data_IF_723700244424
#
_entry.id   IF_723700244424
#
_cell.length_a   1.000
_cell.length_b   1.000
_cell.length_c   1.000
_cell.angle_alpha   90.00
_cell.angle_beta   90.00
_cell.angle_gamma   90.00
#
_symmetry.space_group_name_H-M   'P 1'
#
loop_
_entity.id
_entity.type
_entity.pdbx_description
1 polymer ?
#
# COMPACT_ATOMS: atom_id res chain seq x y z
N UNK A 1 -9.09 41.04 -21.39
CA UNK A 1 -8.18 40.98 -20.70
C UNK A 1 -8.07 38.78 -20.33
N UNK A 2 -7.36 38.82 -20.79
CA UNK A 2 -7.05 36.94 -21.16
C UNK A 2 -8.06 35.90 -21.28
N UNK A 3 -8.63 35.68 -22.45
CA UNK A 3 -9.16 34.49 -23.03
C UNK A 3 -7.84 33.76 -23.79
N UNK A 4 -7.38 32.47 -23.43
CA UNK A 4 -6.32 32.29 -24.04
C UNK A 4 -6.84 30.91 -25.07
N UNK A 5 -7.58 30.87 -26.19
CA UNK A 5 -8.05 29.52 -26.77
C UNK A 5 -7.17 29.02 -27.04
N UNK A 6 -7.19 27.14 -26.27
CA UNK A 6 -6.61 26.29 -26.14
C UNK A 6 -7.38 24.89 -27.21
N UNK A 7 -6.89 25.43 -28.80
CA UNK A 7 -7.45 24.59 -29.51
C UNK A 7 -6.40 23.59 -29.67
N UNK A 8 -7.06 22.22 -28.87
CA UNK A 8 -6.02 21.31 -28.86
C UNK A 8 -6.51 20.29 -30.00
N UNK A 9 -5.86 19.96 -30.95
CA UNK A 9 -6.34 18.87 -31.96
C UNK A 9 -6.58 17.54 -31.47
N UNK A 10 -7.35 16.92 -31.75
CA UNK A 10 -7.88 15.55 -31.32
C UNK A 10 -8.00 14.59 -32.62
N UNK A 11 -6.87 14.23 -32.87
CA UNK A 11 -6.71 12.87 -33.95
C UNK A 11 -7.29 11.41 -33.61
N UNK A 12 -8.17 11.78 -34.57
CA UNK A 12 -9.31 10.27 -34.69
C UNK A 12 -8.72 9.39 -35.10
N UNK A 13 -8.71 8.06 -34.16
CA UNK A 13 -8.41 6.66 -34.30
C UNK A 13 -9.82 6.40 -34.39
N UNK A 14 -10.45 6.18 -35.29
CA UNK A 14 -11.71 4.99 -35.08
C UNK A 14 -11.32 3.45 -35.26
N UNK A 15 -11.56 2.90 -33.92
CA UNK A 15 -11.52 1.89 -33.69
C UNK A 15 -12.80 1.67 -33.43
N UNK A 16 -13.60 0.75 -34.31
CA UNK A 16 -14.76 0.17 -34.31
C UNK A 16 -14.91 -1.58 -33.35
N UNK A 17 -15.59 -1.00 -31.83
CA UNK A 17 -16.07 -1.76 -31.23
C UNK A 17 -17.04 -1.64 -31.45
N UNK A 18 -17.99 -3.00 -31.47
CA UNK A 18 -19.37 -3.30 -31.14
C UNK A 18 -20.13 -3.75 -29.83
N UNK A 19 -21.12 -2.58 -29.70
CA UNK A 19 -21.56 -2.54 -28.53
C UNK A 19 -21.96 -3.22 -28.04
N UNK A 20 -22.01 -3.99 -27.34
CA UNK A 20 -23.04 -5.25 -26.33
C UNK A 20 -23.38 -4.74 -25.35
N UNK A 21 -24.95 -4.48 -25.42
CA UNK A 21 -25.88 -4.22 -23.91
C UNK A 21 -24.65 -4.36 -22.84
N UNK A 22 -24.67 -3.39 -22.36
CA UNK A 22 -23.87 -3.71 -20.77
C UNK A 22 -25.51 -3.61 -19.79
N UNK A 23 -25.98 -4.65 -19.82
CA UNK A 23 -26.95 -5.21 -18.57
C UNK A 23 -26.50 -4.13 -16.93
N UNK A 24 -27.57 -3.05 -16.90
CA UNK A 24 -27.34 -2.23 -15.66
C UNK A 24 -27.45 -3.02 -14.71
N UNK A 25 -26.37 -3.17 -14.01
CA UNK A 25 -26.31 -4.04 -12.64
C UNK A 25 -26.22 -2.99 -11.59
N UNK A 26 -27.73 -2.85 -10.74
CA UNK A 26 -28.17 -1.64 -10.01
C UNK A 26 -27.23 -2.31 -8.44
N UNK A 27 -26.88 -1.03 -8.12
CA UNK A 27 -26.76 -0.60 -6.68
C UNK A 27 -25.99 -1.83 -5.50
N UNK A 28 -24.97 -1.78 -5.23
CA UNK A 28 -24.61 -1.77 -4.26
C UNK A 28 -24.00 -0.92 -3.20
N UNK A 29 -25.21 -0.17 -2.35
CA UNK A 29 -25.15 0.63 -1.47
C UNK A 29 -24.29 0.78 -0.85
N UNK A 30 -22.90 1.20 -0.29
CA UNK A 30 -22.14 1.72 1.17
C UNK A 30 -22.99 1.85 2.23
N UNK A 31 -23.58 0.83 2.71
CA UNK A 31 -24.23 0.96 3.96
C UNK A 31 -23.17 1.14 5.03
N UNK A 32 -22.48 2.42 5.91
CA UNK A 32 -21.78 2.51 6.89
C UNK A 32 -22.25 1.72 8.12
N UNK A 33 -21.87 0.64 8.06
CA UNK A 33 -21.88 0.03 9.29
C UNK A 33 -21.24 0.90 10.33
N UNK A 34 -21.84 1.25 11.17
CA UNK A 34 -21.43 2.06 12.47
C UNK A 34 -21.68 0.75 13.67
N UNK A 35 -20.44 0.16 13.86
CA UNK A 35 -20.38 -0.75 14.40
C UNK A 35 -19.75 -0.29 16.23
N UNK A 36 -20.66 0.23 16.90
CA UNK A 36 -20.32 0.39 18.24
C UNK A 36 -20.27 -0.62 18.86
N UNK A 37 -19.31 -1.34 19.07
CA UNK A 37 -19.37 -2.84 19.80
C UNK A 37 -18.22 -2.90 20.95
N UNK A 38 -18.82 -2.30 22.27
CA UNK A 38 -17.98 -2.51 23.23
C UNK A 38 -17.38 -3.63 23.49
N UNK A 39 -16.88 -4.67 23.48
CA UNK A 39 -16.67 -6.35 23.83
C UNK A 39 -15.74 -6.21 24.87
N UNK A 40 -15.47 -6.33 26.27
CA UNK A 40 -14.50 -6.95 27.07
C UNK A 40 -15.39 -8.24 27.23
N UNK A 41 -14.52 -9.71 26.75
CA UNK A 41 -14.80 -10.97 27.17
C UNK A 41 -13.38 -11.53 27.19
N UNK A 42 -12.79 -11.77 28.31
CA UNK A 42 -11.64 -12.63 28.83
C UNK A 42 -12.90 -14.03 28.99
N UNK A 43 -13.03 -15.06 28.46
CA UNK A 43 -13.24 -16.55 28.73
C UNK A 43 -12.00 -17.65 28.88
N UNK A 44 -11.83 -18.25 29.76
CA UNK A 44 -10.40 -19.32 29.97
C UNK A 44 -11.49 -20.49 29.94
N UNK A 45 -10.86 -20.96 28.44
CA UNK A 45 -11.43 -22.42 28.42
C UNK A 45 -10.33 -23.69 29.00
N UNK A 46 -10.50 -23.86 30.22
CA UNK A 46 -9.90 -25.11 30.31
C UNK A 46 -10.49 -26.47 30.17
N UNK A 47 -10.14 -27.98 29.99
CA UNK A 47 -10.40 -29.05 30.05
C UNK A 47 -11.16 -29.56 28.89
N UNK A 48 -9.84 -30.51 28.07
CA UNK A 48 -10.16 -31.61 27.85
C UNK A 48 -9.00 -32.99 27.61
N UNK A 49 -9.47 -33.88 28.67
CA UNK A 49 -8.54 -34.77 28.89
C UNK A 49 -9.05 -35.87 28.15
N UNK A 50 -7.89 -36.01 27.31
CA UNK A 50 -8.11 -37.19 25.87
C UNK A 50 -6.26 -38.37 26.51
N UNK A 51 -6.66 -39.52 27.24
CA UNK A 51 -5.39 -40.17 27.03
C UNK A 51 -5.47 -41.07 25.66
N UNK A 52 -4.88 -40.91 25.63
CA UNK A 52 -4.12 -41.75 24.22
C UNK A 52 -2.55 -42.27 24.41
N UNK A 53 -2.52 -43.36 24.64
CA UNK A 53 -1.33 -44.16 24.40
C UNK A 53 -0.82 -44.25 22.86
N UNK A 54 0.07 -43.93 22.32
CA UNK A 54 0.67 -43.94 20.92
C UNK A 54 2.29 -43.64 20.91
N UNK A 55 3.15 -45.11 21.29
CA UNK A 55 4.37 -44.90 20.98
C UNK A 55 4.56 -44.54 19.59
N UNK A 56 5.62 -43.65 19.25
CA UNK A 56 6.62 -43.56 17.89
C UNK A 56 7.70 -42.59 18.01
N UNK A 57 9.08 -42.94 18.59
CA UNK A 57 9.90 -42.55 18.81
C UNK A 57 10.66 -41.60 17.62
N UNK A 58 9.68 -40.54 17.25
CA UNK A 58 10.89 -39.69 16.14
C UNK A 58 10.73 -38.69 16.69
N UNK A 59 12.62 -38.27 16.56
CA UNK A 59 13.29 -37.10 17.12
C UNK A 59 13.86 -36.10 15.98
N UNK A 60 12.30 -35.34 16.39
CA UNK A 60 12.76 -33.65 15.44
C UNK A 60 13.20 -32.87 16.02
N UNK A 61 14.50 -32.50 16.58
CA UNK A 61 14.92 -31.58 16.65
C UNK A 61 15.19 -30.13 16.03
N UNK A 62 14.02 -29.05 16.19
CA UNK A 62 14.11 -27.76 16.15
C UNK A 62 15.25 -27.14 16.49
N UNK A 63 15.69 -26.60 15.65
CA UNK A 63 16.74 -25.48 16.08
C UNK A 63 16.47 -24.39 15.42
N UNK A 64 16.70 -23.47 16.70
CA UNK A 64 16.25 -21.96 17.47
C UNK A 64 17.33 -21.23 16.42
N UNK A 65 17.03 -20.02 15.50
CA UNK A 65 18.04 -19.26 15.07
C UNK A 65 18.40 -17.97 15.89
N UNK A 66 19.70 -18.22 15.42
CA UNK A 66 20.65 -17.19 16.34
C UNK A 66 21.28 -16.30 15.16
N UNK A 67 21.33 -14.95 15.61
CA UNK A 67 21.31 -13.79 14.53
C UNK A 67 22.41 -14.09 13.41
N UNK A 68 22.56 -13.63 12.33
CA UNK A 68 23.67 -13.91 11.09
C UNK A 68 24.13 -12.85 11.04
N UNK A 69 25.56 -12.38 11.19
CA UNK A 69 26.04 -10.88 11.09
C UNK A 69 26.42 -11.24 8.87
N UNK A 70 25.67 -9.59 9.07
CA UNK A 70 25.65 -9.40 7.33
C UNK A 70 26.60 -8.44 6.86
N UNK A 71 27.73 -9.30 6.13
CA UNK A 71 28.95 -8.57 5.39
C UNK A 71 28.40 -9.01 3.84
N UNK A 72 28.10 -8.51 3.44
CA UNK A 72 28.30 -8.56 2.24
C UNK A 72 27.01 -9.12 1.38
N UNK A 73 26.07 -8.39 0.65
CA UNK A 73 24.97 -8.24 -0.62
C UNK A 73 24.35 -6.82 -1.46
N UNK A 74 24.96 -6.77 -2.04
CA UNK A 74 24.54 -4.92 -2.61
C UNK A 74 23.63 -5.22 -3.80
N UNK A 75 22.62 -6.26 -3.71
CA UNK A 75 21.80 -6.21 -4.85
C UNK A 75 20.18 -6.31 -4.46
N UNK A 76 20.17 -6.19 -3.34
CA UNK A 76 18.43 -6.23 -2.48
C UNK A 76 17.82 -5.01 -1.12
N UNK A 77 18.91 -3.92 -1.13
CA UNK A 77 19.27 -3.02 -0.50
C UNK A 77 18.35 -2.15 -1.05
N UNK A 78 18.43 -1.79 -2.40
CA UNK A 78 17.94 -0.68 -3.27
C UNK A 78 16.26 -1.05 -3.34
N UNK A 79 15.73 -2.12 -3.41
CA UNK A 79 14.35 -2.43 -3.58
C UNK A 79 13.57 -1.73 -2.86
N UNK A 80 13.94 -2.34 -1.59
CA UNK A 80 13.39 -2.23 -0.28
C UNK A 80 14.16 -0.93 0.27
N UNK A 81 14.82 0.24 -0.60
CA UNK A 81 14.50 1.90 -0.31
C UNK A 81 13.84 2.37 -1.37
N UNK A 82 13.93 2.44 -2.91
CA UNK A 82 13.13 2.82 -3.55
C UNK A 82 11.33 2.78 -3.23
N UNK A 83 11.18 1.42 -2.86
CA UNK A 83 9.89 1.03 -2.34
C UNK A 83 9.29 1.96 -0.74
N UNK A 84 10.16 2.43 -0.15
CA UNK A 84 10.03 2.95 1.49
C UNK A 84 10.18 4.36 1.51
N UNK A 85 10.85 4.60 0.19
CA UNK A 85 10.48 6.00 -0.56
C UNK A 85 9.46 6.88 -1.35
N UNK A 86 8.57 5.34 -2.12
CA UNK A 86 7.63 5.65 -2.76
C UNK A 86 6.47 5.55 -1.50
N UNK A 87 6.34 4.78 -0.86
CA UNK A 87 4.99 4.91 0.44
C UNK A 87 5.56 5.84 1.74
N UNK A 88 6.51 6.79 1.49
CA UNK A 88 7.28 8.04 2.22
C UNK A 88 6.44 9.24 1.24
N UNK A 89 7.09 9.42 0.53
CA UNK A 89 6.25 10.26 -0.53
C UNK A 89 4.40 10.10 -0.95
N UNK A 90 4.19 8.67 -0.85
CA UNK A 90 2.57 8.65 -0.83
C UNK A 90 1.85 8.96 0.05
N UNK A 91 2.32 8.64 1.25
CA UNK A 91 1.53 8.91 2.93
C UNK A 91 1.82 10.15 2.78
N UNK A 92 2.63 11.11 2.20
CA UNK A 92 2.88 12.33 2.42
C UNK A 92 1.61 13.28 1.29
N UNK A 93 1.48 12.74 0.59
CA UNK A 93 0.57 13.51 -0.40
C UNK A 93 -0.79 13.21 -0.10
N UNK A 94 -0.83 12.06 0.54
CA UNK A 94 -2.59 11.56 1.03
C UNK A 94 -2.69 12.58 2.61
N UNK A 95 -1.73 12.61 3.16
CA UNK A 95 -2.00 13.49 4.65
C UNK A 95 -1.87 14.99 4.09
N UNK A 96 -2.13 15.51 2.56
CA UNK A 96 -1.74 17.00 2.59
C UNK A 96 -3.20 17.01 1.31
N UNK A 97 -3.67 16.18 0.70
CA UNK A 97 -4.84 15.94 0.59
C UNK A 97 -6.12 15.67 1.26
N UNK A 98 -5.95 14.70 2.11
CA UNK A 98 -7.29 14.36 2.90
C UNK A 98 -7.56 14.80 4.07
N UNK A 99 -6.81 16.11 4.39
CA UNK A 99 -7.61 16.32 6.02
C UNK A 99 -7.11 17.83 6.07
N UNK A 100 -6.91 18.22 5.13
CA UNK A 100 -6.68 19.79 5.56
C UNK A 100 -7.82 20.75 5.65
N UNK A 101 -9.02 20.29 4.87
CA UNK A 101 -10.09 21.81 4.56
C UNK A 101 -11.75 20.72 5.14
N UNK A 102 -11.30 19.82 5.63
CA UNK A 102 -12.58 18.89 6.63
C UNK A 102 -12.83 19.52 8.13
N UNK A 103 -11.91 20.07 8.82
CA UNK A 103 -12.10 20.89 10.13
C UNK A 103 -12.09 22.01 10.06
N UNK A 104 -12.85 22.63 9.34
CA UNK A 104 -12.65 24.24 9.80
C UNK A 104 -13.31 24.44 11.07
N UNK A 105 -12.08 24.58 12.12
CA UNK A 105 -12.73 25.06 13.44
C UNK A 105 -11.81 26.40 13.95
N UNK A 106 -12.35 27.51 13.08
CA UNK A 106 -12.65 28.79 13.96
C UNK A 106 -13.15 28.92 14.81
N UNK A 107 -12.25 29.07 15.49
CA UNK A 107 -11.72 30.10 16.99
C UNK A 107 -12.50 30.01 18.41
N UNK A 108 -12.14 30.80 19.15
CA UNK A 108 -12.88 30.69 20.56
C UNK A 108 -12.37 30.19 21.50
N UNK A 109 -11.11 30.29 22.27
CA UNK A 109 -11.22 31.02 24.02
C UNK A 109 -12.35 29.87 24.82
N UNK A 110 -11.12 29.21 25.66
CA UNK A 110 -12.15 28.59 27.09
C UNK A 110 -11.27 27.54 28.47
N UNK A 111 -10.25 28.75 29.05
CA UNK A 111 -9.76 28.24 29.73
C UNK A 111 -11.15 27.58 30.70
N UNK A 112 -10.98 26.57 30.87
CA UNK A 112 -11.71 25.73 32.37
C UNK A 112 -10.91 24.97 33.52
N UNK A 113 -9.85 25.34 34.28
CA UNK A 113 -9.40 24.42 34.94
C UNK A 113 -10.82 23.40 36.16
N UNK A 114 -10.34 22.27 35.89
CA UNK A 114 -11.02 21.31 37.44
C UNK A 114 -9.47 19.99 37.16
N UNK A 115 -10.05 20.47 38.98
CA UNK A 115 -10.04 19.13 39.89
C UNK A 115 -8.83 17.82 39.43
N UNK A 116 -7.57 18.17 39.92
CA UNK A 116 -6.92 16.87 40.64
C UNK A 116 -7.64 15.73 41.26
N UNK A 117 -8.12 15.05 40.71
CA UNK A 117 -9.08 13.66 41.57
C UNK A 117 -7.29 12.58 42.00
N UNK A 118 -7.23 12.54 42.98
CA UNK A 118 -6.05 11.40 43.60
C UNK A 118 -7.23 10.57 43.93
N UNK A 119 -7.02 9.10 42.71
CA UNK A 119 -7.54 8.21 42.72
C UNK A 119 -5.68 7.68 43.50
N UNK A 120 -6.58 6.81 45.05
CA UNK A 120 -5.34 6.40 45.60
C UNK A 120 -5.02 4.63 44.56
N UNK A 121 -3.44 4.51 45.07
CA UNK A 121 -3.49 3.11 44.12
C UNK A 121 -3.83 2.20 45.10
N UNK A 122 -4.11 1.22 44.21
CA UNK A 122 -4.75 -0.10 44.58
C UNK A 122 -3.26 -0.88 45.48
N UNK A 123 -3.21 -1.13 46.87
CA UNK A 123 -2.06 -2.02 47.49
C UNK A 123 -1.82 -3.38 46.63
N UNK A 124 -0.62 -3.05 45.91
CA UNK A 124 0.07 -4.77 45.76
C UNK A 124 -0.29 -5.81 46.92
N UNK A 125 -1.17 -6.97 46.60
CA UNK A 125 -1.15 -7.76 46.91
C UNK A 125 0.26 -8.81 47.02
N UNK A 126 1.33 -8.79 47.60
CA UNK A 126 2.55 -9.80 47.44
C UNK A 126 1.68 -11.03 47.92
N UNK A 127 1.31 -12.08 46.52
CA UNK A 127 1.28 -13.83 47.19
C UNK A 127 2.63 -14.03 46.97
N UNK A 128 3.08 -14.33 47.86
CA UNK A 128 4.49 -15.30 47.97
C UNK A 128 4.16 -16.45 48.36
N UNK A 129 4.05 -17.12 46.73
CA UNK A 129 3.78 -18.54 46.73
C UNK A 129 5.43 -19.72 46.04
N UNK A 130 6.41 -19.40 47.63
CA UNK A 130 7.56 -20.60 46.99
C UNK A 130 7.15 -21.58 47.01
N UNK A 131 7.10 -22.19 45.42
CA UNK A 131 7.17 -23.89 45.51
C UNK A 131 8.89 -23.79 45.47
N UNK A 132 9.74 -23.88 46.41
CA UNK A 132 10.82 -24.73 46.03
C UNK A 132 11.09 -25.98 45.63
N UNK A 133 10.63 -26.31 44.19
CA UNK A 133 11.12 -27.44 43.55
C UNK A 133 12.53 -27.01 42.93
N UNK A 134 13.07 -28.03 43.87
CA UNK A 134 14.59 -27.87 42.88
C UNK A 134 14.93 -28.74 41.44
N UNK A 135 14.96 -27.77 40.52
CA UNK A 135 15.22 -27.88 39.33
C UNK A 135 15.83 -29.32 39.25
N UNK A 136 15.37 -30.63 38.74
CA UNK A 136 16.26 -31.85 38.19
C UNK A 136 17.39 -30.96 37.67
N UNK A 137 18.84 -31.69 37.77
CA UNK A 137 20.03 -31.46 37.67
C UNK A 137 19.92 -31.63 36.18
N UNK A 138 20.30 -30.18 35.78
CA UNK A 138 20.32 -30.19 34.42
C UNK A 138 21.69 -31.48 33.65
N UNK A 139 20.95 -32.26 32.96
CA UNK A 139 21.76 -33.34 32.74
C UNK A 139 22.80 -33.14 31.68
N UNK A 140 23.95 -32.84 32.32
CA UNK A 140 25.29 -32.63 31.65
C UNK A 140 25.55 -33.84 29.83
N UNK A 141 24.35 -33.42 29.31
CA UNK A 141 24.73 -34.33 27.65
C UNK A 141 25.80 -33.31 27.75
N UNK A 142 26.82 -33.60 26.75
CA UNK A 142 28.25 -33.39 26.27
C UNK A 142 27.55 -32.36 25.23
N UNK A 143 27.35 -31.37 25.08
CA UNK A 143 27.43 -30.61 24.00
C UNK A 143 28.10 -31.37 22.86
N UNK A 144 27.15 -32.09 22.49
CA UNK A 144 27.25 -32.65 20.85
C UNK A 144 27.79 -31.72 19.88
N UNK A 145 29.62 -32.03 19.33
CA UNK A 145 29.84 -31.85 18.45
C UNK A 145 29.33 -31.94 17.38
N UNK A 146 28.32 -31.58 16.87
CA UNK A 146 27.76 -31.56 15.52
C UNK A 146 28.90 -30.97 15.17
N UNK A 147 29.89 -31.92 14.23
CA UNK A 147 31.01 -32.09 13.27
C UNK A 147 30.05 -31.17 12.36
N UNK A 148 30.25 -29.31 12.69
CA UNK A 148 30.23 -28.72 11.37
C UNK A 148 31.26 -29.49 9.93
N UNK A 149 30.82 -30.35 9.75
CA UNK A 149 31.22 -29.83 7.93
C UNK A 149 31.19 -28.15 7.64
N UNK A 150 32.15 -27.66 8.07
CA UNK A 150 32.21 -26.39 7.63
C UNK A 150 32.17 -26.70 5.88
N UNK A 151 31.41 -26.62 5.35
CA UNK A 151 31.31 -26.61 3.86
C UNK A 151 32.15 -25.51 3.57
N UNK A 152 33.63 -26.17 2.82
CA UNK A 152 34.35 -25.41 2.52
C UNK A 152 34.24 -23.94 1.49
N UNK A 153 33.99 -22.76 1.46
CA UNK A 153 34.09 -21.88 1.13
C UNK A 153 33.76 -22.51 -0.68
N UNK A 154 34.87 -22.96 -0.72
CA UNK A 154 35.15 -23.70 -2.51
C UNK A 154 33.96 -24.62 -3.20
N UNK A 155 33.05 -25.11 -2.71
CA UNK A 155 32.19 -26.00 -2.73
C UNK A 155 30.39 -25.49 -1.98
N UNK A 156 30.83 -23.99 -2.35
CA UNK A 156 29.39 -23.48 -1.63
C UNK A 156 28.81 -23.44 -3.03
N UNK A 157 29.38 -23.49 -4.50
CA UNK A 157 29.19 -22.63 -5.59
C UNK A 157 28.29 -23.78 -5.97
N UNK A 158 28.09 -25.08 -6.18
CA UNK A 158 27.04 -25.52 -6.91
C UNK A 158 25.96 -26.32 -6.56
N UNK A 159 25.72 -25.33 -5.69
CA UNK A 159 24.11 -26.12 -4.87
C UNK A 159 23.23 -26.70 -6.30
N UNK A 160 23.14 -27.52 -6.69
CA UNK A 160 22.30 -28.45 -8.01
C UNK A 160 20.75 -26.92 -7.42
N UNK A 161 20.38 -27.10 -8.80
CA UNK A 161 18.95 -26.16 -8.64
C UNK A 161 18.00 -26.60 -7.71
N UNK A 162 18.22 -28.38 -7.59
CA UNK A 162 16.86 -29.41 -6.98
C UNK A 162 17.34 -29.41 -5.81
N UNK A 163 18.42 -28.34 -4.98
CA UNK A 163 18.87 -28.53 -3.72
C UNK A 163 17.44 -28.79 -2.83
N UNK A 164 17.28 -29.60 -1.73
CA UNK A 164 16.13 -29.43 -0.83
C UNK A 164 15.99 -28.25 -0.21
N UNK A 165 16.92 -27.30 0.10
CA UNK A 165 17.19 -25.70 0.72
C UNK A 165 16.28 -24.88 -0.21
N UNK A 166 16.24 -24.87 -1.36
CA UNK A 166 15.66 -24.23 -2.55
C UNK A 166 14.13 -24.84 -2.71
N UNK A 167 13.68 -26.07 -2.94
CA UNK A 167 12.59 -26.15 -3.01
C UNK A 167 12.20 -26.31 -1.64
N UNK A 168 12.51 -25.84 -0.28
CA UNK A 168 11.50 -25.40 0.57
C UNK A 168 11.48 -24.46 0.93
N UNK A 169 12.38 -23.09 -0.26
CA UNK A 169 11.26 -21.83 -0.45
C UNK A 169 10.56 -21.55 -1.46
N UNK A 170 10.62 -22.80 -2.22
CA UNK A 170 9.82 -22.60 -3.37
C UNK A 170 8.06 -23.10 -2.81
N UNK A 171 7.83 -24.34 -2.05
CA UNK A 171 7.12 -24.49 -1.17
C UNK A 171 6.00 -23.64 0.05
N UNK A 172 7.77 -22.87 0.78
CA UNK A 172 7.44 -21.69 1.10
C UNK A 172 6.53 -20.81 0.89
N UNK A 173 6.60 -20.48 -0.39
CA UNK A 173 6.14 -19.18 -1.33
C UNK A 173 4.68 -19.55 -1.74
N UNK A 174 4.56 -20.68 -2.38
CA UNK A 174 3.55 -20.91 -2.79
C UNK A 174 2.49 -21.81 -1.84
N UNK A 175 3.09 -22.52 -0.80
CA UNK A 175 1.99 -22.92 0.21
C UNK A 175 1.58 -22.39 1.20
N UNK A 176 2.52 -20.92 1.29
CA UNK A 176 1.98 -19.82 2.83
C UNK A 176 0.68 -19.50 2.25
N UNK A 177 0.06 -19.40 3.37
CA UNK A 177 -1.31 -19.56 3.16
C UNK A 177 -1.86 -17.99 3.02
N UNK A 178 -2.50 -17.49 2.74
CA UNK A 178 -3.12 -16.07 2.07
C UNK A 178 -3.04 -15.23 3.48
N UNK A 179 -3.52 -15.97 4.93
CA UNK A 179 -3.68 -15.13 5.86
C UNK A 179 -1.45 -15.14 6.46
N UNK A 180 -0.71 -15.98 6.14
CA UNK A 180 0.43 -15.82 6.58
C UNK A 180 1.21 -14.46 5.89
N UNK A 181 0.81 -14.21 4.45
CA UNK A 181 1.07 -13.35 3.99
C UNK A 181 0.47 -11.87 3.92
N UNK A 182 -0.56 -12.07 4.50
CA UNK A 182 -1.43 -10.71 5.16
C UNK A 182 -0.53 -10.76 6.70
N UNK A 183 -0.08 -11.37 7.19
CA UNK A 183 0.60 -11.01 8.48
C UNK A 183 2.33 -10.65 8.14
N UNK A 184 2.13 -11.00 7.11
CA UNK A 184 3.96 -10.26 6.77
C UNK A 184 4.07 -8.81 6.19
N UNK A 185 2.57 -8.55 5.38
CA UNK A 185 1.99 -7.08 5.11
C UNK A 185 1.97 -6.32 6.10
N UNK A 186 1.20 -6.82 7.28
CA UNK A 186 0.99 -6.25 8.19
C UNK A 186 1.95 -5.72 9.11
N UNK A 187 3.26 -6.94 9.14
CA UNK A 187 4.00 -6.09 10.38
C UNK A 187 5.34 -6.14 9.55
N UNK A 188 4.92 -5.26 8.14
CA UNK A 188 5.95 -4.30 6.98
C UNK A 188 7.22 -5.47 6.32
N UNK A 189 6.83 -6.82 7.00
CA UNK A 189 7.91 -7.06 6.41
C UNK A 189 8.34 -7.72 5.16
N UNK A 190 7.31 -7.90 4.07
CA UNK A 190 7.04 -7.51 2.99
C UNK A 190 8.39 -7.10 2.09
N UNK A 191 8.50 -5.51 2.63
CA UNK A 191 9.29 -4.82 2.12
C UNK A 191 10.52 -5.24 1.92
N UNK A 192 11.19 -6.26 3.56
CA UNK A 192 12.68 -6.77 3.47
C UNK A 192 12.78 -7.46 2.22
N UNK A 193 11.71 -8.65 1.41
CA UNK A 193 12.28 -9.56 0.80
C UNK A 193 12.92 -10.59 1.28
N UNK A 194 12.64 -10.15 3.08
CA UNK A 194 13.66 -11.48 3.42
C UNK A 194 13.11 -12.93 3.76
N UNK A 195 12.95 -13.82 2.60
CA UNK A 195 12.05 -15.01 2.57
C UNK A 195 11.38 -15.65 1.83
N UNK A 196 10.81 -16.38 1.31
CA UNK A 196 10.07 -16.96 0.16
C UNK A 196 8.46 -16.35 0.60
N UNK A 197 7.90 -16.12 1.75
CA UNK A 197 6.68 -16.01 2.01
C UNK A 197 6.50 -14.41 2.04
N UNK A 198 7.52 -13.51 2.27
CA UNK A 198 7.66 -12.01 1.98
C UNK A 198 7.66 -11.90 1.02
N UNK A 199 8.30 -12.12 -0.09
CA UNK A 199 8.58 -12.28 -1.67
C UNK A 199 7.12 -12.06 -2.38
N UNK A 200 6.65 -13.24 -1.74
CA UNK A 200 5.00 -13.28 -2.49
C UNK A 200 4.21 -12.63 -2.03
N UNK A 201 4.29 -11.77 -0.57
CA UNK A 201 3.45 -10.22 0.39
C UNK A 201 3.98 -9.55 -0.62
N UNK A 202 5.35 -9.09 -1.20
CA UNK A 202 5.84 -7.69 -1.47
C UNK A 202 4.73 -8.22 -2.88
N UNK A 203 5.19 -8.90 -3.62
CA UNK A 203 3.94 -9.08 -4.87
C UNK A 203 2.64 -8.45 -4.56
N UNK A 204 1.81 -9.34 -3.92
CA UNK A 204 0.44 -9.39 -3.27
C UNK A 204 0.27 -7.55 -3.04
N UNK A 205 1.32 -7.22 -2.22
CA UNK A 205 1.28 -5.41 -1.90
C UNK A 205 1.76 -4.31 -3.47
N UNK A 206 2.13 -5.24 -4.50
CA UNK A 206 2.64 -4.52 -5.82
C UNK A 206 1.76 -4.80 -6.97
N UNK A 207 1.13 -6.13 -6.72
CA UNK A 207 -0.40 -6.40 -7.28
C UNK A 207 -1.36 -5.31 -6.86
N UNK A 208 -1.64 -4.95 -5.92
CA UNK A 208 -2.74 -4.30 -5.06
C UNK A 208 -2.04 -2.34 -5.26
N UNK A 209 -1.29 -2.27 -4.94
CA UNK A 209 -1.13 -0.84 -5.66
C UNK A 209 -1.35 -0.64 -7.40
N UNK A 210 -0.60 -1.69 -8.18
CA UNK A 210 -0.88 -1.05 -9.39
C UNK A 210 -2.98 -1.14 -9.46
N UNK A 211 -3.54 -2.03 -9.01
CA UNK A 211 -5.18 -2.00 -9.20
C UNK A 211 -5.67 -0.71 -8.48
N UNK A 212 -4.83 -0.25 -7.57
CA UNK A 212 -5.20 1.38 -6.91
C UNK A 212 -5.19 2.28 -8.08
N UNK A 213 -4.03 2.35 -8.44
CA UNK A 213 -3.44 3.59 -9.24
C UNK A 213 -4.09 3.45 -10.57
N UNK A 214 -4.73 1.99 -11.11
CA UNK A 214 -5.61 1.75 -12.34
C UNK A 214 -6.56 2.43 -12.37
N UNK A 215 -7.87 1.99 -10.99
CA UNK A 215 -9.29 2.34 -10.67
C UNK A 215 -9.28 3.81 -9.80
N UNK A 216 -7.83 4.60 -9.64
CA UNK A 216 -8.16 6.00 -9.49
C UNK A 216 -8.31 6.69 -10.61
N UNK A 217 -7.42 6.11 -11.90
CA UNK A 217 -7.24 6.83 -13.38
C UNK A 217 -8.42 6.46 -14.21
N UNK A 218 -9.35 5.07 -14.15
CA UNK A 218 -10.73 4.93 -14.27
C UNK A 218 -11.50 6.18 -13.72
N UNK A 219 -11.34 6.03 -12.26
CA UNK A 219 -12.35 7.42 -11.44
C UNK A 219 -12.43 8.13 -12.00
N UNK A 220 -11.21 8.89 -12.26
CA UNK A 220 -10.78 10.46 -13.17
C UNK A 220 -11.63 10.26 -14.48
N UNK A 221 -11.15 9.52 -15.30
CA UNK A 221 -11.28 9.50 -16.58
C UNK A 221 -13.29 9.43 -16.54
N UNK A 222 -13.90 8.71 -15.48
CA UNK A 222 -14.94 8.83 -15.27
C UNK A 222 -15.82 10.18 -14.77
N UNK A 223 -15.21 10.68 -13.93
CA UNK A 223 -15.44 12.01 -13.88
C UNK A 223 -15.40 13.09 -14.64
N UNK A 224 -14.46 13.40 -15.63
CA UNK A 224 -14.13 14.12 -16.86
C UNK A 224 -15.40 13.85 -17.82
N UNK A 225 -15.94 12.61 -17.93
CA UNK A 225 -17.10 12.45 -19.05
C UNK A 225 -18.32 12.80 -18.18
N UNK A 226 -18.40 12.91 -17.01
CA UNK A 226 -19.19 12.88 -16.05
C UNK A 226 -19.57 14.26 -16.33
N UNK A 227 -18.71 15.33 -16.31
CA UNK A 227 -18.50 16.89 -16.59
C UNK A 227 -18.44 17.19 -18.12
N UNK A 228 -18.39 16.51 -18.93
CA UNK A 228 -18.21 17.12 -19.76
C UNK A 228 -19.99 16.84 -20.69
N UNK A 229 -20.44 15.92 -20.41
CA UNK A 229 -21.59 15.45 -20.74
C UNK A 229 -22.67 16.40 -20.43
N UNK A 230 -22.42 17.12 -18.50
CA UNK A 230 -23.21 18.14 -18.37
C UNK A 230 -23.07 19.35 -19.04
N UNK A 231 -22.10 19.76 -19.30
CA UNK A 231 -21.83 20.35 -20.53
C UNK A 231 -22.27 20.52 -21.87
N UNK A 232 -22.50 18.94 -22.45
CA UNK A 232 -23.00 19.19 -23.53
C UNK A 232 -24.54 19.25 -23.62
N UNK A 233 -25.05 18.68 -22.15
CA UNK A 233 -26.56 18.65 -21.89
C UNK A 233 -26.82 20.95 -21.81
N UNK A 234 -26.63 21.09 -21.18
CA UNK A 234 -26.44 22.64 -20.86
C UNK A 234 -26.11 23.44 -22.56
N UNK A 235 -25.45 23.07 -23.00
CA UNK A 235 -25.32 23.46 -24.33
C UNK A 235 -26.51 23.57 -25.19
N UNK A 236 -26.97 22.08 -25.38
CA UNK A 236 -28.45 21.63 -25.93
C UNK A 236 -29.47 22.77 -24.98
N UNK A 237 -29.40 22.26 -23.87
CA UNK A 237 -30.39 23.10 -23.09
C UNK A 237 -30.93 24.56 -23.68
N UNK A 238 -29.96 25.37 -23.73
CA UNK A 238 -29.39 26.94 -24.05
C UNK A 238 -29.65 27.33 -25.59
N UNK A 239 -29.61 26.69 -26.05
CA UNK A 239 -29.70 26.29 -27.57
C UNK A 239 -30.77 27.77 -27.92
N UNK A 240 -30.49 29.09 -28.62
CA UNK A 240 -31.15 29.72 -29.12
C UNK A 240 -32.32 29.13 -29.88
N UNK A 241 -33.58 29.30 -29.51
CA UNK A 241 -34.87 29.24 -29.86
C UNK A 241 -34.59 29.64 -31.94
N UNK A 242 -35.48 28.91 -32.96
CA UNK A 242 -35.49 29.74 -34.19
C UNK A 242 -36.17 30.83 -34.00
N UNK A 243 -37.26 31.33 -33.33
CA UNK A 243 -37.81 32.60 -33.22
C UNK A 243 -36.71 33.67 -32.56
N UNK A 244 -35.62 33.36 -31.24
CA UNK A 244 -34.73 34.29 -30.91
C UNK A 244 -33.68 34.56 -32.00
N UNK A 245 -33.21 33.43 -33.14
CA UNK A 245 -32.60 33.82 -33.89
C UNK A 245 -33.07 34.35 -34.78
N UNK A 246 -34.39 34.26 -35.28
CA UNK A 246 -34.83 35.27 -36.04
C UNK A 246 -35.00 36.65 -35.83
N UNK A 247 -34.89 36.99 -34.28
CA UNK A 247 -35.10 38.28 -33.46
C UNK A 247 -33.96 39.05 -33.30
N UNK A 248 -32.58 38.16 -33.57
CA UNK A 248 -31.28 38.84 -33.72
C UNK A 248 -30.84 39.62 -34.89
N UNK A 249 -31.35 38.54 -35.67
CA UNK A 249 -31.31 39.00 -37.38
C UNK A 249 -32.14 40.20 -37.60
N UNK A 250 -32.85 40.51 -36.96
CA UNK A 250 -34.05 41.54 -37.25
C UNK A 250 -33.14 42.64 -36.51
N UNK A 251 -32.66 42.64 -34.89
CA UNK A 251 -31.88 43.82 -34.45
C UNK A 251 -30.76 43.98 -35.17
N UNK A 252 -29.83 43.20 -35.75
CA UNK A 252 -28.80 43.48 -36.65
C UNK A 252 -28.81 44.06 -37.68
N UNK A 253 -30.06 44.28 -38.69
CA UNK A 253 -30.79 44.81 -39.68
C UNK A 253 -31.48 46.18 -39.35
N UNK A 254 -31.78 46.32 -38.09
CA UNK A 254 -32.30 47.34 -37.65
C UNK A 254 -31.26 48.87 -37.40
N UNK A 255 -31.69 49.90 -38.46
CA UNK A 255 -30.49 51.08 -38.20
C UNK A 255 -30.91 51.67 -37.11
N UNK A 256 -31.86 51.58 -36.38
CA UNK A 256 -32.54 51.99 -34.86
C UNK A 256 -31.20 51.71 -33.64
N UNK A 257 -31.42 49.94 -34.09
CA UNK A 257 -31.13 49.29 -32.95
C UNK A 257 -29.61 49.97 -32.11
N UNK A 258 -29.17 50.22 -30.92
CA UNK A 258 -27.83 50.60 -30.45
C UNK A 258 -26.54 49.28 -30.41
N UNK A 259 -25.69 49.72 -30.43
CA UNK A 259 -24.54 48.79 -30.38
C UNK A 259 -24.45 47.63 -29.73
N UNK A 260 -25.09 47.64 -28.73
CA UNK A 260 -25.10 47.10 -27.59
C UNK A 260 -26.37 45.86 -27.62
N UNK A 261 -27.25 46.26 -28.28
CA UNK A 261 -28.00 45.43 -28.78
C UNK A 261 -27.47 44.64 -30.06
N UNK A 262 -26.70 45.05 -30.85
CA UNK A 262 -26.62 44.27 -31.95
C UNK A 262 -25.27 43.38 -31.46
N UNK A 263 -24.37 43.76 -30.43
CA UNK A 263 -23.55 42.90 -29.53
C UNK A 263 -24.55 41.50 -29.33
N UNK A 264 -25.62 42.02 -28.31
CA UNK A 264 -25.95 41.06 -27.95
C UNK A 264 -27.24 39.95 -28.89
N UNK A 265 -27.65 40.60 -30.12
CA UNK A 265 -27.80 39.87 -31.40
C UNK A 265 -26.83 39.19 -31.81
N UNK A 266 -25.74 38.99 -31.74
CA UNK A 266 -24.44 38.91 -32.57
C UNK A 266 -23.83 37.27 -31.69
N UNK A 267 -23.99 37.38 -30.05
CA UNK A 267 -23.38 36.67 -29.46
C UNK A 267 -24.90 35.33 -29.45
N UNK A 268 -26.35 35.48 -30.21
CA UNK A 268 -27.12 34.60 -30.30
C UNK A 268 -27.28 33.80 -31.66
N UNK A 269 -26.28 34.30 -32.82
CA UNK A 269 -26.06 33.93 -34.25
C UNK A 269 -24.83 33.33 -33.60
N UNK A 270 -23.81 33.47 -33.06
CA UNK A 270 -22.90 32.90 -32.98
C UNK A 270 -22.52 31.76 -31.49
N UNK A 271 -24.07 31.74 -31.51
CA UNK A 271 -24.02 30.44 -30.89
C UNK A 271 -23.48 29.08 -31.24
N UNK A 272 -22.26 28.08 -30.54
CA UNK A 272 -21.93 27.00 -30.74
C UNK A 272 -22.91 26.53 -31.55
N UNK A 273 -22.54 25.49 -32.90
CA UNK A 273 -23.04 24.22 -32.68
C UNK A 273 -22.99 23.33 -32.22
N UNK A 274 -24.37 22.78 -32.42
CA UNK A 274 -24.98 22.04 -30.96
C UNK A 274 -25.14 20.72 -31.55
N UNK A 275 -24.79 20.31 -33.32
CA UNK A 275 -25.68 18.84 -33.69
C UNK A 275 -23.84 17.85 -32.74
N UNK A 276 -22.66 17.78 -32.69
CA UNK A 276 -21.88 16.98 -31.81
C UNK A 276 -22.12 16.79 -30.07
N UNK A 277 -22.92 18.14 -29.54
CA UNK A 277 -23.87 17.59 -28.35
C UNK A 277 -25.02 16.75 -28.20
N UNK A 278 -26.00 17.24 -28.75
CA UNK A 278 -26.99 16.61 -29.25
C UNK A 278 -26.82 14.96 -29.57
N UNK A 279 -25.70 14.59 -30.48
CA UNK A 279 -25.00 13.13 -30.75
C UNK A 279 -24.83 12.50 -29.32
N UNK A 280 -23.87 13.05 -28.84
CA UNK A 280 -23.03 12.54 -27.48
C UNK A 280 -24.51 12.28 -26.61
N UNK A 281 -25.15 13.24 -26.07
CA UNK A 281 -26.13 12.88 -25.20
C UNK A 281 -27.61 11.77 -25.45
N UNK A 282 -27.80 11.41 -26.80
CA UNK A 282 -28.56 11.06 -27.11
C UNK A 282 -28.87 9.45 -26.70
N UNK A 283 -29.51 9.17 -26.27
CA UNK A 283 -30.41 8.38 -24.97
C UNK A 283 -29.51 8.51 -23.80
N UNK A 284 -29.19 8.97 -22.92
CA UNK A 284 -28.43 9.04 -21.98
C UNK A 284 -29.44 10.05 -21.19
N UNK A 285 -29.18 9.86 -20.18
CA UNK A 285 -29.60 10.29 -18.56
C UNK A 285 -29.12 11.88 -18.19
N UNK A 286 -29.35 12.65 -17.90
CA UNK A 286 -28.86 14.19 -17.63
C UNK A 286 -27.59 13.77 -16.56
N UNK A 287 -26.88 13.81 -15.84
CA UNK A 287 -25.88 13.76 -14.90
C UNK A 287 -26.74 14.34 -13.70
N UNK A 288 -27.09 13.67 -12.34
CA UNK A 288 -27.46 14.61 -11.25
C UNK A 288 -26.61 15.53 -10.98
N UNK A 289 -27.38 16.15 -9.87
CA UNK A 289 -26.22 17.61 -9.15
C UNK A 289 -25.45 16.94 -8.08
N UNK A 290 -25.36 15.61 -7.70
CA UNK A 290 -25.40 14.88 -6.76
C UNK A 290 -23.69 13.95 -7.60
N UNK A 291 -24.10 13.57 -8.99
CA UNK A 291 -22.93 12.89 -9.95
C UNK A 291 -22.06 14.27 -9.91
N UNK A 292 -22.76 15.51 -10.35
CA UNK A 292 -21.96 17.00 -10.98
C UNK A 292 -20.83 16.65 -9.27
N UNK A 293 -21.61 16.91 -8.37
CA UNK A 293 -20.02 17.12 -7.40
C UNK A 293 -19.49 16.31 -6.68
N UNK A 294 -19.65 14.82 -7.01
CA UNK A 294 -18.86 13.68 -6.63
C UNK A 294 -17.72 13.80 -8.04
N UNK A 295 -18.04 14.08 -9.31
CA UNK A 295 -17.31 14.12 -10.11
C UNK A 295 -16.21 15.20 -9.73
N UNK A 296 -16.54 16.40 -9.61
CA UNK A 296 -15.98 17.83 -9.36
C UNK A 296 -14.92 17.51 -8.37
N UNK A 297 -15.37 16.56 -7.21
CA UNK A 297 -14.38 16.55 -5.58
C UNK A 297 -13.26 15.88 -7.03
N UNK A 298 -13.62 14.58 -7.05
CA UNK A 298 -12.51 13.71 -8.23
C UNK A 298 -11.27 14.53 -8.44
N UNK A 299 -11.96 15.70 -9.39
CA UNK A 299 -10.91 16.53 -10.33
C UNK A 299 -10.44 17.01 -9.18
N UNK A 300 -11.20 17.65 -8.86
CA UNK A 300 -10.44 18.77 -7.54
C UNK A 300 -9.28 17.92 -6.34
N UNK A 301 -9.05 16.31 -6.09
CA UNK A 301 -8.52 16.14 -5.86
C UNK A 301 -7.33 15.98 -7.06
N UNK A 302 -7.11 16.16 -8.11
CA UNK A 302 -6.16 16.03 -9.11
C UNK A 302 -6.12 14.73 -9.77
N UNK A 303 -5.43 15.04 -11.17
CA UNK A 303 -5.13 13.61 -12.04
C UNK A 303 -4.34 13.00 -11.31
N UNK A 304 -4.60 11.31 -11.15
CA UNK A 304 -3.55 10.69 -10.94
C UNK A 304 -2.28 10.61 -11.64
N UNK A 305 -1.04 10.94 -11.07
CA UNK A 305 0.34 11.18 -11.68
C UNK A 305 0.11 9.79 -12.62
N UNK A 306 0.83 9.99 -14.02
CA UNK A 306 0.80 8.82 -15.22
C UNK A 306 2.38 7.89 -14.11
N UNK A 307 2.54 8.99 -14.07
CA UNK A 307 4.14 8.78 -13.41
C UNK A 307 3.59 7.52 -11.57
N UNK A 308 2.54 7.43 -11.38
CA UNK A 308 2.24 6.57 -9.98
C UNK A 308 1.20 5.25 -10.51
N UNK A 309 0.86 5.24 -11.81
CA UNK A 309 0.62 4.04 -12.47
C UNK A 309 1.60 3.36 -13.21
N UNK A 310 2.67 3.74 -13.66
CA UNK A 310 4.22 3.66 -14.22
C UNK A 310 4.65 2.70 -12.96
N UNK A 311 4.78 4.14 -11.65
CA UNK A 311 5.96 3.23 -11.09
C UNK A 311 4.81 1.83 -9.87
N UNK A 312 4.04 1.95 -10.14
CA UNK A 312 3.02 0.42 -9.89
C UNK A 312 3.83 -0.53 -10.11
N UNK A 313 3.45 -0.59 -11.61
CA UNK A 313 3.86 -1.67 -12.37
C UNK A 313 5.49 -1.57 -12.62
N UNK A 314 5.98 -1.00 -12.35
CA UNK A 314 7.59 -1.36 -12.39
C UNK A 314 7.89 -2.07 -11.15
N UNK A 315 6.98 -1.93 -9.94
CA UNK A 315 6.83 -2.22 -9.03
C UNK A 315 6.73 -3.76 -8.74
N UNK A 316 5.77 -4.23 -9.64
CA UNK A 316 5.07 -5.12 -9.95
C UNK A 316 5.98 -6.33 -10.69
N UNK A 317 7.25 -5.39 -11.52
CA UNK A 317 7.76 -6.30 -12.45
C UNK A 317 9.45 -6.62 -11.11
N UNK A 318 9.24 -5.62 -10.67
CA UNK A 318 10.65 -5.53 -9.59
C UNK A 318 10.26 -6.81 -8.70
N UNK A 319 9.18 -7.09 -8.38
CA UNK A 319 8.67 -8.09 -7.47
C UNK A 319 8.75 -9.51 -7.98
N UNK A 320 8.50 -9.34 -9.24
CA UNK A 320 8.13 -10.83 -10.13
C UNK A 320 9.31 -11.23 -10.16
N UNK A 321 10.32 -10.20 -10.59
CA UNK A 321 12.17 -10.70 -10.77
C UNK A 321 12.62 -10.69 -9.12
N UNK A 322 12.04 -10.86 -8.02
CA UNK A 322 12.23 -11.14 -6.79
C UNK A 322 12.50 -12.66 -6.54
N UNK A 323 11.09 -12.71 -7.17
CA UNK A 323 9.78 -13.90 -7.02
C UNK A 323 11.00 -14.81 -7.85
N UNK A 324 11.12 -14.76 -9.09
CA UNK A 324 11.96 -15.56 -9.84
C UNK A 324 13.39 -15.87 -9.75
N UNK A 325 13.80 -14.43 -9.32
CA UNK A 325 15.29 -14.94 -8.69
C UNK A 325 15.25 -15.88 -7.84
N UNK A 326 14.64 -16.26 -6.49
CA UNK A 326 14.73 -17.39 -5.94
C UNK A 326 14.56 -18.71 -6.31
N UNK A 327 14.38 -18.97 -7.81
CA UNK A 327 14.14 -19.74 -8.60
C UNK A 327 14.83 -19.66 -9.83
N UNK A 328 15.78 -18.90 -9.56
CA UNK A 328 17.25 -19.03 -10.43
C UNK A 328 17.87 -20.39 -10.27
N UNK A 329 18.33 -20.58 -11.94
CA UNK A 329 18.75 -22.13 -12.41
C UNK A 329 18.11 -23.04 -11.84
N UNK A 330 16.56 -22.91 -11.61
CA UNK A 330 15.92 -24.08 -10.80
C UNK A 330 14.76 -24.14 -12.51
N UNK A 331 14.06 -22.93 -12.70
CA UNK A 331 12.88 -23.02 -13.28
C UNK A 331 13.49 -22.56 -14.83
N UNK A 332 13.27 -23.31 -15.80
CA UNK A 332 13.14 -23.14 -16.85
C UNK A 332 12.19 -22.00 -17.32
N UNK A 333 13.00 -21.08 -18.04
CA UNK A 333 11.67 -20.04 -18.38
C UNK A 333 10.30 -20.03 -18.66
N UNK A 334 9.77 -21.35 -19.70
CA UNK A 334 8.85 -21.77 -19.70
C UNK A 334 8.16 -22.02 -18.79
N UNK A 335 8.29 -22.20 -17.54
CA UNK A 335 7.57 -22.25 -16.56
C UNK A 335 7.46 -20.86 -15.29
N UNK A 336 8.20 -19.68 -15.92
CA UNK A 336 8.22 -18.78 -14.96
C UNK A 336 7.01 -18.53 -15.05
N UNK A 337 6.16 -17.96 -16.22
CA UNK A 337 4.62 -17.43 -15.99
C UNK A 337 3.79 -18.65 -15.21
N UNK A 338 3.82 -19.90 -15.09
CA UNK A 338 3.32 -20.73 -14.27
C UNK A 338 3.26 -20.81 -12.72
N UNK A 339 4.79 -20.50 -12.42
CA UNK A 339 5.31 -19.72 -11.04
C UNK A 339 4.67 -18.65 -10.40
N UNK A 340 4.59 -18.04 -11.42
CA UNK A 340 4.41 -16.34 -11.01
C UNK A 340 2.74 -16.75 -10.86
N UNK A 341 1.80 -16.94 -11.66
CA UNK A 341 0.30 -17.22 -11.76
C UNK A 341 0.09 -18.28 -10.72
N UNK A 342 0.88 -19.14 -10.31
CA UNK A 342 0.62 -20.15 -8.56
C UNK A 342 0.80 -19.10 -7.75
N UNK A 343 1.66 -18.45 -7.32
CA UNK A 343 2.12 -17.35 -6.59
C UNK A 343 0.69 -16.48 -6.34
N UNK A 344 0.74 -15.60 -6.77
CA UNK A 344 -0.96 -14.83 -7.37
C UNK A 344 -1.87 -15.75 -6.84
N UNK A 345 -2.12 -17.23 -7.17
CA UNK A 345 -3.42 -17.55 -7.36
C UNK A 345 -3.29 -18.34 -5.36
N UNK A 346 -2.36 -17.86 -5.02
CA UNK A 346 -2.28 -18.18 -3.57
C UNK A 346 -1.90 -17.04 -2.44
N UNK A 347 -2.19 -15.26 -3.13
CA UNK A 347 -1.83 -14.18 -2.63
C UNK A 347 -3.44 -14.17 -1.50
N UNK A 348 -3.56 -13.37 -0.56
CA UNK A 348 -4.40 -12.78 -0.18
C UNK A 348 -5.53 -11.94 -1.16
N UNK A 349 -6.72 -12.37 -1.07
CA UNK A 349 -7.55 -11.22 -1.89
C UNK A 349 -6.82 -9.82 -1.74
N UNK A 350 -7.40 -8.53 -2.15
CA UNK A 350 -7.16 -7.54 -2.74
C UNK A 350 -7.84 -6.57 -1.05
N UNK A 351 -9.28 -6.66 -0.64
CA UNK A 351 -10.10 -6.67 0.67
C UNK A 351 -8.45 -6.52 1.75
N UNK A 352 -8.05 -7.94 1.60
CA UNK A 352 -7.11 -8.23 2.95
C UNK A 352 -5.92 -7.64 2.56
N UNK A 353 -5.14 -7.45 1.84
CA UNK A 353 -4.05 -6.73 1.15
C UNK A 353 -4.43 -5.44 1.91
N UNK A 354 -5.05 -4.50 1.73
CA UNK A 354 -5.64 -3.24 1.92
C UNK A 354 -6.06 -2.90 3.37
N UNK A 355 -6.73 -4.17 3.98
CA UNK A 355 -6.73 -4.20 5.48
C UNK A 355 -5.53 -4.65 6.11
N UNK A 356 -4.55 -5.38 6.01
CA UNK A 356 -3.45 -5.58 6.12
C UNK A 356 -2.31 -4.36 6.04
N UNK A 357 -2.62 -3.26 5.36
CA UNK A 357 -1.93 -2.34 5.36
C UNK A 357 -2.00 -1.20 5.89
N UNK A 358 -3.99 -1.57 6.01
CA UNK A 358 -3.96 0.02 6.92
C UNK A 358 -3.39 -0.96 8.54
N UNK A 359 -3.63 -2.03 8.88
CA UNK A 359 -3.36 -2.24 10.17
C UNK A 359 -1.62 -2.28 10.05
N UNK A 360 -0.52 -1.88 9.03
CA UNK A 360 0.91 -1.24 9.47
C UNK A 360 0.38 0.09 10.20
N UNK A 361 -0.37 0.29 11.09
CA UNK A 361 -0.33 1.47 12.32
C UNK A 361 1.21 2.06 11.99
N UNK A 362 1.79 2.88 11.48
CA UNK A 362 2.93 3.47 11.24
C UNK A 362 3.80 3.29 12.62
N UNK A 363 5.02 2.85 12.76
CA UNK A 363 5.60 2.44 13.85
C UNK A 363 5.90 4.14 14.57
N UNK A 364 5.15 4.35 15.51
CA UNK A 364 4.76 5.50 16.66
C UNK A 364 5.58 6.47 16.03
N UNK A 365 6.09 7.42 15.35
CA UNK A 365 7.20 7.99 15.11
C UNK A 365 7.83 8.44 16.14
N UNK A 366 7.37 8.77 17.83
CA UNK A 366 8.11 8.62 18.92
C UNK A 366 8.84 7.66 18.86
N UNK A 367 8.06 6.28 18.87
CA UNK A 367 9.01 5.14 19.01
C UNK A 367 10.03 4.93 18.30
N UNK A 368 10.07 5.48 17.11
CA UNK A 368 11.09 5.33 15.73
C UNK A 368 12.45 6.80 16.48
N UNK A 369 11.68 7.64 16.62
CA UNK A 369 13.06 8.76 17.06
C UNK A 369 13.76 8.31 18.42
N UNK A 370 12.42 7.31 19.31
CA UNK A 370 12.86 6.46 20.47
C UNK A 370 14.07 5.83 20.32
N UNK A 371 13.72 4.46 19.23
CA UNK A 371 14.63 4.13 18.74
C UNK A 371 16.03 4.29 18.45
N UNK A 372 16.00 5.59 17.58
CA UNK A 372 17.28 5.98 16.95
C UNK A 372 17.89 6.70 17.79
N UNK A 373 17.39 7.55 19.06
CA UNK A 373 18.20 8.01 20.35
C UNK A 373 18.72 6.65 21.19
N UNK A 374 18.31 5.67 20.93
CA UNK A 374 19.24 4.32 21.72
C UNK A 374 19.75 4.12 21.45
N UNK A 375 20.03 3.91 20.07
CA UNK A 375 21.04 3.47 18.92
C UNK A 375 22.04 4.64 19.33
N UNK A 376 21.63 6.23 19.21
CA UNK A 376 22.92 6.93 19.03
C UNK A 376 23.48 6.78 20.25
N UNK A 377 23.02 7.10 21.33
CA UNK A 377 23.62 6.83 22.96
C UNK A 377 24.31 5.42 22.80
N UNK A 378 24.19 4.18 21.92
CA UNK A 378 24.67 2.82 22.25
C UNK A 378 26.00 3.49 21.60
N UNK A 379 26.15 4.30 20.67
CA UNK A 379 27.20 4.24 20.19
C UNK A 379 28.51 5.57 20.89
N UNK A 380 27.80 6.46 21.58
CA UNK A 380 28.47 6.98 22.51
C UNK A 380 29.59 6.30 23.20
N UNK A 381 28.68 5.52 24.18
CA UNK A 381 30.05 4.84 25.03
C UNK A 381 30.11 4.08 24.89
N UNK A 382 30.52 3.78 23.86
CA UNK A 382 31.38 2.53 23.25
C UNK A 382 32.57 2.84 22.90
N UNK A 383 33.07 4.46 22.09
CA UNK A 383 34.03 4.74 21.86
C UNK A 383 34.74 5.14 23.35
N UNK A 384 34.44 4.77 24.35
CA UNK A 384 35.17 5.57 25.67
C UNK A 384 36.29 4.28 26.13
N UNK A 385 36.06 3.35 25.48
CA UNK A 385 37.14 2.26 26.11
C UNK A 385 38.64 1.60 25.19
N UNK A 386 38.64 2.55 23.99
CA UNK A 386 39.48 1.81 23.20
C UNK A 386 41.40 2.67 23.32
N UNK A 387 41.36 3.78 23.86
CA UNK A 387 42.62 4.52 23.67
C UNK A 387 43.70 4.34 24.77
N UNK A 388 43.82 3.14 26.30
CA UNK A 388 44.92 3.09 27.21
C UNK A 388 44.92 1.85 27.79
N UNK A 389 44.94 0.66 26.58
CA UNK A 389 45.88 -0.72 26.83
C UNK A 389 46.89 -0.63 26.00
N UNK A 390 47.65 0.17 26.09
CA UNK A 390 48.86 -0.10 25.84
C UNK A 390 49.56 -1.12 27.02
N UNK A 391 49.04 -2.42 26.40
CA UNK A 391 50.14 -3.18 27.32
C UNK A 391 51.26 -3.41 27.01
N UNK A 392 52.41 -3.31 27.56
CA UNK A 392 54.34 -2.71 27.91
C UNK A 392 53.98 -4.62 27.90
N UNK A 393 54.28 -5.49 26.59
CA UNK A 393 55.29 -6.41 26.68
C UNK A 393 56.31 -6.04 27.38
N UNK A 394 56.65 -6.73 28.20
CA UNK A 394 58.10 -6.70 28.59
C UNK A 394 58.78 -8.11 28.04
N UNK A 395 59.34 -7.27 27.29
CA UNK A 395 60.34 -8.10 25.92
C UNK A 395 61.58 -8.49 27.36
N UNK A 396 61.41 -9.55 28.02
CA UNK A 396 62.85 -10.19 28.32
C UNK A 396 62.76 -11.76 29.04
N UNK A 397 63.15 -12.47 28.39
CA UNK A 397 63.76 -13.75 28.69
C UNK A 397 63.41 -14.75 27.60
N UNK A 398 64.70 -14.65 26.75
CA UNK A 398 65.25 -15.92 26.33
C UNK A 398 66.90 -15.84 26.36
N UNK A 399 67.89 -15.98 27.27
CA UNK A 399 69.18 -16.46 27.19
C UNK A 399 69.19 -17.39 28.38
N UNK A 400 70.04 -18.57 27.79
CA UNK A 400 70.28 -19.86 27.99
C UNK A 400 69.45 -21.23 28.19
#
# INVERSE_FOLDING_TARGET
MFGIFKVGVSALVLSTCVVAPVATLATVGAAHAKNNGNGKGGEKGNSGKGKANGHSKAKSNGGGNKGGNSNGRQTSANLGKAIRDDFRSLSQSLRKSALGDLLGVTGSRGAQRTATVQRQAPKAQRVSLSPTRSAPERSMRPPLQRTALRETPELAEDYDALHPRNLGKLNGALNSSPQAKAAHIANGTYATGSGPVSLAAALAVADHNLIEAANALETYDAAERTLDLADAFALVENRPTEAERAVALATLEDPEATEAEKLAAQDVLDYPDTTAAEAEIAGLDRPSERDLTEAQEVIDAGIPEEHDLTNAANSVADAETAVLAAYKDILPAEYEGDVLSAVRASNPDDDTVAAALQGTAPLDPDALEEAERYEAERYEDAELYDDETVLLVPSDRYAD
#
